data_IF_672928042036
#
_entry.id   IF_672928042036
#
_cell.length_a   1.000
_cell.length_b   1.000
_cell.length_c   1.000
_cell.angle_alpha   90.00
_cell.angle_beta   90.00
_cell.angle_gamma   90.00
#
_symmetry.space_group_name_H-M   'P 1'
#
loop_
_entity.id
_entity.type
_entity.pdbx_description
1 polymer ?
#
# COMPACT_ATOMS: atom_id res chain seq x y z
N UNK A 1 -7.53 -3.26 30.25
CA UNK A 1 -7.32 -2.91 28.88
C UNK A 1 -5.76 -3.43 28.29
N UNK A 2 -5.73 -4.53 27.68
CA UNK A 2 -4.48 -5.15 27.59
C UNK A 2 -3.22 -3.62 26.92
N UNK A 3 -2.39 -4.31 28.04
CA UNK A 3 -1.01 -3.08 28.02
C UNK A 3 -0.43 -2.49 26.33
N UNK A 4 -0.79 -3.60 25.51
CA UNK A 4 -0.13 -3.83 24.10
C UNK A 4 -1.41 -2.57 23.33
N UNK A 5 -2.21 -2.24 23.95
CA UNK A 5 -2.67 -0.88 23.34
C UNK A 5 -2.47 0.07 23.26
N UNK A 6 -1.92 0.65 24.73
CA UNK A 6 -1.15 1.74 24.83
C UNK A 6 0.52 1.75 24.22
N UNK A 7 1.23 0.71 24.05
CA UNK A 7 1.75 0.74 23.48
C UNK A 7 1.79 1.09 21.55
N UNK A 8 0.54 0.63 20.79
CA UNK A 8 0.19 0.68 19.81
C UNK A 8 -0.59 2.23 19.70
N UNK A 9 -0.80 2.68 20.52
CA UNK A 9 -1.33 4.22 20.68
C UNK A 9 -0.31 4.91 20.53
N UNK A 10 1.12 4.78 21.57
CA UNK A 10 2.00 5.68 21.63
C UNK A 10 2.86 5.46 20.41
N UNK A 11 2.80 4.05 19.46
CA UNK A 11 3.91 4.79 18.30
C UNK A 11 3.20 5.49 17.55
N UNK A 12 1.79 4.88 17.00
CA UNK A 12 0.70 5.74 16.45
C UNK A 12 0.92 7.31 16.61
N UNK A 13 1.05 7.87 17.64
CA UNK A 13 1.09 9.49 18.38
C UNK A 13 2.35 9.90 17.76
N UNK A 14 3.36 8.89 18.48
CA UNK A 14 4.91 9.61 17.71
C UNK A 14 4.68 9.40 15.84
N UNK A 15 4.56 8.19 15.40
CA UNK A 15 4.49 8.63 13.58
C UNK A 15 3.97 9.54 13.22
N UNK A 16 2.44 10.14 13.85
CA UNK A 16 1.90 10.88 13.42
C UNK A 16 2.40 12.56 13.76
N UNK A 17 3.13 12.53 14.42
CA UNK A 17 3.96 13.30 15.09
C UNK A 17 5.22 13.73 14.09
N UNK A 18 6.01 12.92 13.94
CA UNK A 18 7.29 12.97 13.05
C UNK A 18 6.46 13.29 11.52
N UNK A 19 5.49 12.32 11.07
CA UNK A 19 5.15 12.56 9.88
C UNK A 19 4.54 14.42 9.60
N UNK A 20 4.13 14.46 11.15
CA UNK A 20 3.14 16.15 10.53
C UNK A 20 4.77 17.19 10.69
N UNK A 21 5.69 16.82 11.64
CA UNK A 21 6.93 17.40 11.23
C UNK A 21 7.81 17.67 10.15
N UNK A 22 7.44 15.81 9.51
CA UNK A 22 8.33 15.84 8.18
C UNK A 22 7.41 16.90 7.10
N UNK A 23 6.31 17.06 7.27
CA UNK A 23 4.99 17.71 6.19
C UNK A 23 4.89 19.25 5.99
N UNK A 24 4.59 18.90 7.54
CA UNK A 24 4.16 20.67 7.83
C UNK A 24 5.53 21.87 7.92
N UNK A 25 6.02 21.43 8.80
CA UNK A 25 7.47 22.29 9.60
C UNK A 25 8.66 22.49 8.69
N UNK A 26 8.96 21.04 8.16
CA UNK A 26 9.77 21.13 6.97
C UNK A 26 9.68 21.21 5.81
N UNK A 27 8.47 21.23 4.89
CA UNK A 27 7.38 21.50 4.00
C UNK A 27 8.12 20.10 2.56
N UNK A 28 8.43 19.03 3.40
CA UNK A 28 9.02 17.97 2.41
C UNK A 28 7.86 17.49 1.86
N UNK A 29 7.14 18.15 0.98
CA UNK A 29 5.16 17.37 0.79
C UNK A 29 5.69 16.37 -0.65
N UNK A 30 6.57 16.33 -1.70
CA UNK A 30 7.16 15.62 -3.06
C UNK A 30 6.73 14.16 -2.79
N UNK A 31 7.41 13.70 -1.76
CA UNK A 31 7.54 12.26 -1.01
C UNK A 31 5.58 11.64 -1.06
N UNK A 32 5.37 12.47 -0.45
CA UNK A 32 3.74 12.23 -0.89
C UNK A 32 2.75 12.07 -2.23
N UNK A 33 3.53 12.59 -3.09
CA UNK A 33 3.21 12.36 -4.56
C UNK A 33 2.58 11.46 -4.90
N UNK A 34 4.19 10.30 -4.27
CA UNK A 34 4.00 9.19 -4.71
C UNK A 34 2.79 8.36 -3.92
N UNK A 35 2.70 8.34 -2.85
CA UNK A 35 1.39 7.83 -2.07
C UNK A 35 -0.21 8.60 -2.51
N UNK A 36 0.02 9.59 -2.54
CA UNK A 36 -1.34 10.04 -3.95
C UNK A 36 -2.69 9.46 -4.18
N UNK A 37 -1.50 8.69 -5.69
CA UNK A 37 -2.76 8.10 -6.03
C UNK A 37 -3.59 6.64 -5.15
N UNK A 38 -2.76 6.35 -4.15
CA UNK A 38 -3.36 5.12 -3.25
C UNK A 38 -4.66 5.89 -2.15
N UNK A 39 -4.12 7.20 -1.51
CA UNK A 39 -5.07 7.78 -0.91
C UNK A 39 -6.31 8.81 -1.65
N UNK A 40 -6.40 8.56 -3.39
CA UNK A 40 -7.49 9.03 -3.79
C UNK A 40 -8.07 8.24 -3.75
N UNK A 41 -8.45 6.84 -4.17
CA UNK A 41 -9.49 6.11 -4.06
C UNK A 41 -9.16 4.53 -2.93
N UNK A 42 -9.05 4.78 -1.80
CA UNK A 42 -8.51 3.84 -0.59
C UNK A 42 -9.59 2.50 -1.04
N UNK A 43 -10.78 2.64 -1.42
CA UNK A 43 -11.73 1.06 -1.12
C UNK A 43 -11.04 0.60 -2.91
N UNK A 44 -10.76 1.33 -3.42
CA UNK A 44 -9.91 0.61 -4.89
C UNK A 44 -8.62 -0.13 -4.78
N UNK A 45 -7.41 0.33 -4.27
CA UNK A 45 -6.55 -0.09 -3.66
C UNK A 45 -6.17 -0.99 -2.68
N UNK A 46 -7.70 -1.18 -2.27
CA UNK A 46 -8.04 -2.40 -0.93
C UNK A 46 -8.22 -4.03 -1.76
N UNK A 47 -9.31 -3.76 -2.82
CA UNK A 47 -10.08 -4.56 -3.68
C UNK A 47 -9.12 -4.88 -4.59
N UNK A 48 -8.25 -4.35 -5.23
CA UNK A 48 -7.11 -4.44 -6.23
C UNK A 48 -5.94 -5.81 -6.07
N UNK A 49 -5.31 -5.96 -5.05
CA UNK A 49 -4.81 -7.26 -4.81
C UNK A 49 -5.78 -8.35 -4.94
N UNK A 50 -6.86 -8.21 -4.58
CA UNK A 50 -7.67 -9.38 -4.47
C UNK A 50 -8.22 -9.78 -5.96
N UNK A 51 -8.36 -8.84 -6.61
CA UNK A 51 -8.69 -9.07 -8.36
C UNK A 51 -7.50 -9.43 -9.16
N UNK A 52 -6.60 -8.98 -8.54
CA UNK A 52 -5.25 -9.77 -9.27
C UNK A 52 -4.93 -11.38 -8.67
N UNK A 53 -5.62 -11.63 -7.65
CA UNK A 53 -5.59 -12.76 -6.97
C UNK A 53 -6.19 -13.93 -7.58
N UNK A 54 -7.37 -13.09 -7.86
CA UNK A 54 -8.70 -14.03 -8.42
C UNK A 54 -8.39 -14.43 -9.82
N UNK A 55 -7.27 -13.53 -10.78
CA UNK A 55 -7.25 -13.27 -11.81
C UNK A 55 -6.37 -14.49 -12.44
N UNK A 56 -5.42 -14.95 -12.03
CA UNK A 56 -4.43 -15.31 -11.84
C UNK A 56 -4.78 -17.18 -11.48
N UNK A 57 -5.63 -17.34 -10.49
CA UNK A 57 -6.18 -18.57 -10.05
C UNK A 57 -6.76 -18.44 -11.82
N UNK A 58 -7.76 -17.71 -11.99
CA UNK A 58 -8.11 -18.45 -13.38
C UNK A 58 -7.52 -19.17 -14.44
N UNK A 59 -6.43 -17.95 -14.47
CA UNK A 59 -5.46 -18.08 -15.72
C UNK A 59 -4.40 -19.26 -15.17
N UNK A 60 -4.32 -19.67 -14.24
CA UNK A 60 -3.63 -20.99 -13.67
C UNK A 60 -1.83 -20.12 -13.95
N UNK A 61 -1.84 -19.29 -13.60
CA UNK A 61 -0.48 -18.83 -13.70
C UNK A 61 0.10 -18.12 -12.24
N UNK A 62 1.35 -19.36 -12.54
CA UNK A 62 1.92 -19.00 -10.92
C UNK A 62 2.98 -17.48 -11.13
N UNK A 63 1.96 -16.45 -10.43
CA UNK A 63 3.26 -15.13 -10.61
C UNK A 63 4.20 -14.92 -9.46
N UNK A 64 3.24 -16.27 -8.52
CA UNK A 64 4.66 -16.24 -7.49
C UNK A 64 5.21 -17.27 -7.43
N UNK A 65 6.34 -17.47 -7.40
CA UNK A 65 7.31 -18.80 -7.46
C UNK A 65 7.55 -18.86 -5.83
N UNK A 66 7.41 -20.32 -5.30
CA UNK A 66 7.42 -20.36 -3.89
C UNK A 66 8.54 -20.40 -3.38
N UNK A 67 9.97 -20.18 -4.55
CA UNK A 67 11.10 -19.81 -3.50
C UNK A 67 10.89 -17.96 -3.34
N UNK A 68 9.66 -17.35 -3.53
CA UNK A 68 9.74 -16.17 -3.20
C UNK A 68 8.88 -15.90 -2.20
N UNK A 69 8.15 -16.99 -1.53
CA UNK A 69 7.26 -16.32 0.08
C UNK A 69 8.13 -16.63 0.98
N UNK A 70 9.26 -16.93 1.06
CA UNK A 70 10.09 -16.84 2.34
C UNK A 70 11.44 -16.18 2.35
N UNK A 71 11.69 -15.76 3.55
CA UNK A 71 12.89 -14.75 3.95
C UNK A 71 13.04 -13.62 3.13
N UNK A 72 14.38 -13.54 2.79
CA UNK A 72 14.39 -12.03 2.24
C UNK A 72 13.95 -11.71 0.51
N UNK A 73 13.97 -12.94 -0.08
CA UNK A 73 13.43 -12.85 -1.36
C UNK A 73 11.82 -12.19 -1.00
N UNK A 74 10.93 -12.73 -0.35
CA UNK A 74 9.72 -12.31 0.14
C UNK A 74 9.40 -11.04 0.38
N UNK A 75 10.58 -10.53 1.16
CA UNK A 75 10.61 -8.99 1.76
C UNK A 75 10.64 -8.26 0.22
N UNK A 76 11.44 -8.03 -0.14
CA UNK A 76 11.87 -7.51 -1.52
C UNK A 76 10.39 -7.90 -2.81
N UNK A 77 10.11 -9.05 -2.59
CA UNK A 77 8.84 -9.42 -3.71
C UNK A 77 7.60 -8.80 -3.18
N UNK A 78 7.41 -8.38 -1.71
CA UNK A 78 6.64 -7.78 -0.93
C UNK A 78 6.63 -6.05 -1.27
N UNK A 79 7.98 -5.72 -1.16
CA UNK A 79 8.00 -4.23 -2.06
C UNK A 79 7.69 -4.30 -3.19
N UNK A 80 8.07 -5.04 -4.02
CA UNK A 80 7.95 -4.71 -5.25
C UNK A 80 6.21 -4.90 -6.18
N UNK A 81 5.69 -5.46 -5.04
CA UNK A 81 4.11 -5.73 -5.03
C UNK A 81 3.96 -5.17 -4.55
N UNK A 82 4.06 -3.97 -3.66
CA UNK A 82 3.27 -2.69 -3.48
C UNK A 82 3.21 -1.78 -4.50
N UNK A 83 4.80 -1.40 -4.69
CA UNK A 83 5.60 -0.49 -5.67
C UNK A 83 4.11 -0.77 -7.19
N UNK A 84 4.13 -1.86 -7.34
CA UNK A 84 3.69 -2.39 -8.42
C UNK A 84 1.76 -1.80 -7.99
N UNK A 85 1.35 -1.90 -7.33
CA UNK A 85 0.16 -1.97 -7.04
C UNK A 85 -0.61 -0.35 -7.06
N UNK A 86 0.52 0.65 -6.01
CA UNK A 86 0.53 1.72 -6.29
C UNK A 86 0.80 2.74 -7.78
N UNK A 87 1.37 1.36 -8.75
CA UNK A 87 1.85 1.97 -10.25
C UNK A 87 0.09 1.72 -11.11
N UNK A 88 -0.24 0.53 -10.54
CA UNK A 88 -1.61 0.10 -11.28
C UNK A 88 -2.64 1.22 -10.76
N UNK A 89 -3.22 1.36 -9.40
CA UNK A 89 -3.78 2.67 -8.89
C UNK A 89 -3.82 3.77 -9.69
N UNK A 90 -2.41 4.31 -9.55
CA UNK A 90 -1.93 5.40 -10.56
C UNK A 90 -2.99 5.30 -12.28
N UNK A 91 -2.36 4.40 -12.84
CA UNK A 91 -3.01 4.17 -14.02
C UNK A 91 -4.55 4.03 -14.20
N UNK A 92 -5.20 3.52 -13.16
CA UNK A 92 -6.57 3.42 -12.77
C UNK A 92 -7.03 4.47 -12.85
N UNK A 93 -6.57 5.54 -11.87
CA UNK A 93 -7.25 6.88 -11.39
C UNK A 93 -7.11 7.61 -12.44
N UNK A 94 -6.11 7.42 -13.80
CA UNK A 94 -5.69 8.21 -15.17
C UNK A 94 -7.28 7.99 -15.73
N UNK A 95 -7.68 7.02 -15.77
CA UNK A 95 -8.85 6.26 -16.85
C UNK A 95 -9.92 6.47 -15.99
N UNK A 96 -10.00 7.52 -14.92
CA UNK A 96 -11.22 7.74 -14.30
C UNK A 96 -12.02 6.47 -13.79
N UNK A 97 -11.25 5.43 -13.66
CA UNK A 97 -11.90 4.44 -13.19
C UNK A 97 -12.10 4.65 -11.81
N UNK A 98 -13.11 5.26 -10.74
CA UNK A 98 -13.77 5.35 -9.49
C UNK A 98 -14.73 4.43 -9.45
N UNK A 99 -14.34 3.67 -8.40
CA UNK A 99 -15.91 3.28 -7.37
C UNK A 99 -16.08 4.45 -6.58
N UNK A 100 -17.34 5.15 -7.32
CA UNK A 100 -18.11 6.05 -6.51
C UNK A 100 -18.97 4.69 -5.53
N UNK A 101 -18.63 5.26 -4.18
CA UNK A 101 -20.40 4.77 -3.54
C UNK A 101 -20.85 5.67 -3.57
#
# INVERSE_FOLDING_TARGET
>A
TPSWTMFSAAICTVLFYFLYWLMEIKKQTKWSGFFMPAAANPLLIYILPGVIYYFTLVFNFHIIPDYFREGIPGIIWSLVFSTIMLLVMKICNKYKIQLHL
#
